data_IF_937457849080
#
_entry.id   IF_937457849080
#
_cell.length_a   1.000
_cell.length_b   1.000
_cell.length_c   1.000
_cell.angle_alpha   90.00
_cell.angle_beta   90.00
_cell.angle_gamma   90.00
#
_symmetry.space_group_name_H-M   'P 1'
#
loop_
_entity.id
_entity.type
_entity.pdbx_description
1 polymer ?
#
# COMPACT_ATOMS: atom_id res chain seq x y z
N UNK A 1 0.27 -2.22 -20.99
CA UNK A 1 0.56 -1.11 -20.29
C UNK A 1 1.63 -1.67 -18.89
N UNK A 2 0.79 -2.57 -18.09
CA UNK A 2 1.26 -3.29 -16.68
C UNK A 2 3.02 -3.30 -16.29
N UNK A 3 3.63 -3.43 -17.75
CA UNK A 3 5.35 -3.59 -17.52
C UNK A 3 6.02 -1.90 -17.43
N UNK A 4 5.70 -0.74 -18.00
CA UNK A 4 5.82 0.55 -17.87
C UNK A 4 6.92 0.72 -16.82
N UNK A 5 6.15 0.88 -15.72
CA UNK A 5 6.47 1.14 -14.37
C UNK A 5 7.67 0.60 -13.74
N UNK A 6 7.94 -0.53 -14.05
CA UNK A 6 8.81 -1.37 -13.72
C UNK A 6 9.99 -1.82 -14.70
N UNK A 7 10.09 -1.44 -16.37
CA UNK A 7 11.21 -1.15 -16.87
C UNK A 7 11.79 0.35 -16.63
N UNK A 8 10.95 1.42 -16.52
CA UNK A 8 11.33 2.38 -15.97
C UNK A 8 12.23 2.52 -14.78
N UNK A 9 11.64 1.43 -13.50
CA UNK A 9 12.21 0.95 -12.46
C UNK A 9 13.96 -0.22 -12.70
N UNK A 10 13.91 -0.31 -13.48
CA UNK A 10 14.75 -1.10 -13.99
C UNK A 10 16.16 -0.44 -14.63
N UNK A 11 15.54 0.20 -15.57
CA UNK A 11 16.55 1.34 -16.25
C UNK A 11 16.88 2.34 -14.98
N UNK A 12 16.33 2.53 -13.98
CA UNK A 12 16.78 3.31 -12.47
C UNK A 12 17.61 2.76 -11.93
N UNK A 13 17.53 1.15 -11.96
CA UNK A 13 18.53 0.75 -11.55
C UNK A 13 19.85 0.31 -12.10
N UNK A 14 20.33 0.25 -13.56
CA UNK A 14 21.19 0.49 -14.08
C UNK A 14 21.52 1.88 -13.84
N UNK A 15 21.38 2.78 -14.01
CA UNK A 15 21.61 4.28 -13.81
C UNK A 15 22.26 4.74 -12.70
N UNK A 16 21.48 4.24 -11.32
CA UNK A 16 22.08 4.40 -9.97
C UNK A 16 23.25 4.07 -9.76
N UNK A 17 24.15 2.93 -10.34
CA UNK A 17 25.32 3.04 -9.83
C UNK A 17 26.42 4.10 -10.58
N UNK A 18 26.28 4.26 -11.30
CA UNK A 18 27.15 5.05 -12.34
C UNK A 18 26.99 6.69 -12.26
N UNK A 19 26.17 7.15 -11.61
CA UNK A 19 25.82 8.47 -10.61
C UNK A 19 26.65 8.20 -9.93
N UNK A 20 27.06 7.07 -8.64
CA UNK A 20 27.46 7.13 -8.10
C UNK A 20 29.25 7.29 -8.20
N UNK A 21 29.25 6.30 -9.13
CA UNK A 21 30.71 6.45 -9.43
C UNK A 21 31.87 7.73 -10.20
N UNK A 22 30.44 8.47 -10.10
CA UNK A 22 30.97 10.23 -10.58
C UNK A 22 31.50 10.95 -9.49
N UNK A 23 30.62 10.93 -8.14
CA UNK A 23 31.00 11.34 -7.05
C UNK A 23 31.77 10.73 -5.64
N UNK A 24 32.78 11.96 -6.07
CA UNK A 24 33.81 11.46 -4.69
C UNK A 24 33.47 10.80 -3.95
N UNK A 25 33.70 10.06 -3.27
CA UNK A 25 33.74 8.98 -1.51
C UNK A 25 34.14 10.42 -0.76
N UNK A 26 33.08 11.24 -0.63
CA UNK A 26 33.36 12.10 0.55
C UNK A 26 33.23 11.33 2.47
N UNK A 27 34.46 12.01 2.83
CA UNK A 27 34.13 10.77 4.17
C UNK A 27 33.33 11.15 4.91
N UNK A 28 32.70 12.57 4.95
CA UNK A 28 31.46 13.03 5.73
C UNK A 28 30.39 12.07 4.99
N UNK A 29 30.02 11.22 3.92
CA UNK A 29 29.13 10.14 3.70
C UNK A 29 29.42 9.19 4.30
N UNK A 30 30.04 8.64 4.82
CA UNK A 30 30.90 7.38 5.40
C UNK A 30 30.19 7.60 7.26
N UNK A 31 29.98 8.25 7.89
CA UNK A 31 29.86 8.67 8.85
C UNK A 31 27.66 8.17 9.24
N UNK A 32 27.46 8.74 8.01
CA UNK A 32 25.87 8.35 8.13
C UNK A 32 25.48 7.15 8.62
N UNK A 33 25.04 7.10 9.58
CA UNK A 33 24.04 5.44 9.99
C UNK A 33 23.33 5.23 9.20
N UNK A 34 22.78 4.02 8.71
CA UNK A 34 21.98 3.60 7.85
C UNK A 34 20.37 3.33 8.30
N UNK A 35 19.45 4.35 8.28
CA UNK A 35 18.27 4.00 9.29
C UNK A 35 17.64 2.43 8.98
N UNK A 36 16.91 1.83 10.58
CA UNK A 36 16.77 0.42 10.82
C UNK A 36 15.89 0.18 9.33
N UNK A 37 15.09 0.93 8.95
CA UNK A 37 14.29 0.19 7.87
C UNK A 37 14.47 0.12 6.46
N UNK A 38 15.80 0.40 6.43
CA UNK A 38 16.50 0.24 5.06
C UNK A 38 17.25 -0.97 5.12
N UNK A 39 17.84 -1.39 6.13
CA UNK A 39 18.72 -2.45 6.75
C UNK A 39 17.31 -3.67 6.70
N UNK A 40 15.98 -3.27 7.06
CA UNK A 40 15.00 -4.42 7.08
C UNK A 40 14.36 -4.82 5.45
N UNK A 41 14.43 -3.60 4.86
CA UNK A 41 14.40 -3.98 3.27
C UNK A 41 15.43 -4.47 2.80
N UNK A 42 17.20 -4.52 3.16
CA UNK A 42 17.55 -5.28 2.44
C UNK A 42 17.90 -7.21 2.66
N UNK A 43 17.38 -7.21 4.43
CA UNK A 43 16.84 -8.32 4.74
C UNK A 43 15.96 -9.16 4.08
N UNK A 44 14.84 -8.66 3.62
CA UNK A 44 13.61 -8.45 2.83
C UNK A 44 14.05 -8.52 1.39
N UNK A 45 15.05 -8.56 0.80
CA UNK A 45 15.47 -8.79 -0.74
C UNK A 45 16.59 -9.89 -0.53
N UNK A 46 17.44 -10.09 0.68
CA UNK A 46 18.27 -11.11 0.78
C UNK A 46 17.34 -12.54 1.28
N UNK A 47 16.67 -12.53 2.02
CA UNK A 47 15.28 -13.63 1.75
C UNK A 47 14.85 -13.81 0.52
N UNK A 48 14.19 -13.05 -0.26
CA UNK A 48 13.42 -13.11 -1.17
C UNK A 48 14.55 -13.54 -2.29
N UNK A 49 15.67 -13.27 -2.21
CA UNK A 49 17.36 -13.80 -2.97
C UNK A 49 17.36 -15.16 -2.83
N UNK A 50 17.52 -15.27 -1.16
CA UNK A 50 17.63 -17.32 -1.30
C UNK A 50 16.57 -17.99 -0.96
N UNK A 51 15.65 -17.67 -0.98
CA UNK A 51 14.64 -18.30 -0.91
C UNK A 51 14.24 -18.64 -2.67
N UNK A 52 14.32 -17.29 -3.30
CA UNK A 52 14.22 -18.00 -4.61
C UNK A 52 15.41 -19.20 -5.58
N UNK A 53 16.50 -19.29 -4.81
CA UNK A 53 17.75 -20.11 -5.20
C UNK A 53 17.43 -21.09 -5.06
N UNK A 54 16.84 -21.13 -3.48
CA UNK A 54 16.66 -22.49 -2.71
C UNK A 54 15.36 -23.01 -3.68
N UNK A 55 14.53 -22.78 -4.63
CA UNK A 55 13.41 -23.05 -5.12
C UNK A 55 13.54 -23.52 -6.24
N UNK A 56 15.37 -23.27 -6.92
CA UNK A 56 15.90 -22.99 -7.96
C UNK A 56 14.48 -22.50 -9.24
N UNK A 57 14.60 -20.79 -8.89
CA UNK A 57 13.48 -21.00 -9.61
C UNK A 57 13.94 -20.17 -11.55
N UNK A 58 13.04 -20.54 -12.41
CA UNK A 58 13.48 -20.62 -13.58
C UNK A 58 14.22 -19.08 -13.80
N UNK A 59 14.57 -18.74 -15.00
CA UNK A 59 15.09 -17.19 -15.22
C UNK A 59 14.03 -16.19 -15.19
N UNK A 60 13.00 -16.54 -16.09
CA UNK A 60 11.76 -16.20 -16.06
C UNK A 60 10.84 -15.62 -14.87
N UNK A 61 10.58 -16.86 -14.18
CA UNK A 61 10.22 -16.35 -12.97
C UNK A 61 11.00 -15.58 -11.93
N UNK A 62 12.10 -15.61 -11.84
CA UNK A 62 13.27 -14.27 -11.73
C UNK A 62 12.54 -12.52 -12.28
N UNK A 63 12.55 -12.99 -13.31
CA UNK A 63 12.24 -11.86 -13.78
C UNK A 63 11.11 -11.08 -13.36
N UNK A 64 9.57 -12.10 -13.81
CA UNK A 64 8.50 -11.64 -12.85
C UNK A 64 8.40 -11.20 -11.83
N UNK A 65 9.09 -12.04 -10.80
CA UNK A 65 9.13 -11.76 -9.41
C UNK A 65 9.96 -10.74 -9.14
N UNK A 66 11.00 -11.00 -9.90
CA UNK A 66 11.62 -9.83 -9.30
C UNK A 66 11.51 -8.53 -9.53
N UNK A 67 10.49 -8.04 -11.03
CA UNK A 67 9.76 -6.35 -10.68
C UNK A 67 9.04 -6.50 -9.84
N UNK A 68 8.43 -6.99 -8.99
CA UNK A 68 7.54 -6.41 -7.65
C UNK A 68 8.51 -6.81 -6.47
N UNK A 69 9.54 -7.30 -6.18
CA UNK A 69 9.93 -7.72 -5.04
C UNK A 69 10.80 -6.39 -5.51
N UNK A 70 12.03 -6.41 -6.41
CA UNK A 70 13.29 -5.69 -5.92
C UNK A 70 13.24 -4.56 -7.05
N UNK A 71 12.43 -4.83 -8.63
CA UNK A 71 12.93 -3.34 -8.98
C UNK A 71 12.50 -2.27 -8.50
N UNK A 72 11.17 -2.52 -8.48
CA UNK A 72 10.55 -1.13 -7.98
C UNK A 72 10.93 -0.49 -7.17
N UNK A 73 11.67 -0.73 -6.29
CA UNK A 73 12.46 -0.04 -4.91
C UNK A 73 13.69 0.75 -5.39
N UNK A 74 14.24 0.81 -7.05
CA UNK A 74 15.02 1.61 -7.42
C UNK A 74 14.00 3.47 -7.36
N UNK A 75 12.55 3.50 -7.35
CA UNK A 75 11.85 4.97 -6.85
C UNK A 75 12.67 4.70 -5.69
N UNK A 76 12.82 4.70 -4.57
CA UNK A 76 12.81 4.66 -3.14
C UNK A 76 14.49 5.31 -3.28
N UNK A 77 15.25 4.88 -4.04
CA UNK A 77 16.74 5.22 -4.23
C UNK A 77 16.71 6.23 -4.72
N UNK A 78 16.06 6.69 -5.90
CA UNK A 78 16.03 7.77 -6.90
C UNK A 78 15.30 8.89 -6.05
N UNK A 79 14.34 8.88 -5.47
CA UNK A 79 13.73 10.19 -4.50
C UNK A 79 14.62 10.26 -3.55
N UNK A 80 15.32 9.53 -2.76
CA UNK A 80 16.31 9.70 -1.61
C UNK A 80 17.77 10.16 -2.27
N UNK A 81 18.10 10.07 -3.79
CA UNK A 81 19.20 10.56 -4.49
C UNK A 81 19.31 12.48 -3.99
N UNK A 82 20.74 13.06 -3.86
CA UNK A 82 21.08 14.59 -3.78
C UNK A 82 20.74 15.17 -5.24
N UNK A 83 20.53 14.50 -6.06
CA UNK A 83 20.22 15.10 -7.17
C UNK A 83 18.58 15.68 -7.77
N UNK A 84 17.50 15.02 -7.39
CA UNK A 84 16.25 15.31 -7.12
C UNK A 84 16.02 16.75 -6.15
N UNK A 85 15.73 17.33 -6.92
CA UNK A 85 15.43 18.88 -6.45
C UNK A 85 14.20 18.66 -5.07
N UNK A 86 14.42 19.86 -3.90
CA UNK A 86 13.02 20.11 -3.21
C UNK A 86 12.10 20.40 -3.84
N UNK A 87 11.96 21.12 -4.62
CA UNK A 87 11.20 21.67 -6.11
C UNK A 87 10.42 20.76 -6.69
N UNK A 88 10.61 19.29 -7.11
CA UNK A 88 10.46 18.30 -7.64
C UNK A 88 9.49 16.92 -6.64
N UNK A 89 9.87 17.24 -5.55
CA UNK A 89 9.32 16.94 -4.33
C UNK A 89 8.27 17.41 -4.00
N UNK A 90 8.13 18.26 -3.83
CA UNK A 90 6.99 19.63 -4.00
C UNK A 90 6.22 18.96 -4.78
N UNK A 91 6.04 18.73 -6.26
CA UNK A 91 5.89 18.69 -7.33
C UNK A 91 4.76 17.19 -7.81
N UNK A 92 5.94 16.38 -6.82
CA UNK A 92 5.42 14.98 -6.88
C UNK A 92 4.18 14.80 -6.09
N UNK A 93 4.47 15.77 -4.94
CA UNK A 93 3.58 15.70 -3.58
C UNK A 93 1.98 16.04 -4.69
N UNK A 94 2.48 17.34 -5.06
CA UNK A 94 0.98 17.58 -5.56
C UNK A 94 0.24 17.17 -6.72
N UNK A 95 1.12 16.79 -7.42
CA UNK A 95 0.54 15.60 -8.71
C UNK A 95 -0.37 14.33 -7.67
N UNK A 96 0.37 13.70 -7.01
CA UNK A 96 -0.36 12.86 -5.69
C UNK A 96 -1.77 13.17 -5.70
N UNK A 97 -1.90 14.88 -5.13
CA UNK A 97 -3.19 15.00 -4.90
C UNK A 97 -4.25 15.40 -5.86
N UNK A 98 -3.27 15.47 -7.28
CA UNK A 98 -4.08 15.96 -8.33
C UNK A 98 -4.29 14.84 -8.88
N UNK A 99 -3.93 13.28 -9.59
CA UNK A 99 -4.26 12.14 -9.25
C UNK A 99 -5.75 11.84 -8.29
N UNK A 100 -5.43 12.00 -7.31
CA UNK A 100 -7.02 11.92 -6.50
C UNK A 100 -7.56 12.57 -7.04
N UNK A 101 -7.64 13.72 -7.03
CA UNK A 101 -8.56 14.81 -7.58
C UNK A 101 -9.58 14.11 -9.03
N UNK A 102 -8.34 13.76 -9.98
CA UNK A 102 -9.02 12.65 -10.97
C UNK A 102 -9.80 11.48 -11.01
N UNK A 103 -9.83 10.80 -9.71
CA UNK A 103 -10.61 10.00 -9.68
C UNK A 103 -11.99 9.55 -9.53
N UNK A 104 -12.96 10.75 -9.68
CA UNK A 104 -13.96 10.56 -9.51
C UNK A 104 -14.24 10.86 -11.25
N UNK A 105 -13.72 11.62 -12.10
CA UNK A 105 -14.33 11.67 -13.22
C UNK A 105 -14.18 10.03 -14.30
N UNK A 106 -12.95 9.53 -13.74
CA UNK A 106 -12.34 8.31 -14.49
C UNK A 106 -13.86 7.16 -13.60
N UNK A 107 -13.83 7.27 -12.36
CA UNK A 107 -14.60 6.19 -12.21
C UNK A 107 -16.17 6.15 -12.19
N UNK A 108 -16.25 7.54 -12.44
CA UNK A 108 -17.81 7.91 -12.91
C UNK A 108 -18.01 7.29 -14.46
N UNK A 109 -17.10 8.04 -15.03
CA UNK A 109 -17.56 7.34 -16.66
C UNK A 109 -17.16 5.66 -16.75
N UNK A 110 -16.10 4.92 -15.83
CA UNK A 110 -16.45 3.24 -16.18
C UNK A 110 -17.80 2.90 -15.50
N UNK A 111 -18.39 3.46 -14.66
CA UNK A 111 -19.18 2.88 -13.76
C UNK A 111 -20.43 3.67 -14.90
N UNK A 112 -20.98 4.70 -15.48
CA UNK A 112 -22.19 4.32 -15.78
C UNK A 112 -22.11 4.12 -17.44
N UNK A 113 -20.24 3.98 -18.34
CA UNK A 113 -19.99 3.39 -19.59
C UNK A 113 -19.38 1.79 -19.41
N UNK A 114 -17.92 1.78 -19.54
CA UNK A 114 -17.20 0.44 -19.80
C UNK A 114 -18.37 -0.74 -19.14
N UNK A 115 -18.78 -0.52 -17.82
CA UNK A 115 -19.13 -2.06 -16.86
C UNK A 115 -20.59 -1.84 -16.36
N UNK A 116 -21.19 -0.32 -17.28
CA UNK A 116 -22.46 -0.49 -16.58
C UNK A 116 -23.54 -2.01 -16.94
N UNK A 117 -22.58 -2.28 -18.31
CA UNK A 117 -23.74 -3.89 -18.98
C UNK A 117 -23.38 -4.65 -17.93
N UNK A 118 -22.29 -4.93 -17.23
CA UNK A 118 -21.48 -5.78 -16.93
C UNK A 118 -22.24 -5.92 -15.75
N UNK A 119 -22.11 -5.02 -14.52
CA UNK A 119 -22.49 -4.84 -13.00
C UNK A 119 -21.16 -5.51 -12.64
N UNK A 120 -20.21 -5.10 -12.96
CA UNK A 120 -19.17 -5.29 -12.12
C UNK A 120 -18.24 -4.38 -11.33
N UNK A 121 -19.09 -3.97 -10.27
CA UNK A 121 -18.24 -2.26 -9.55
C UNK A 121 -17.17 -2.49 -9.34
N UNK A 122 -16.74 -3.70 -8.56
CA UNK A 122 -15.12 -4.07 -8.42
C UNK A 122 -14.10 -3.55 -9.33
N UNK A 123 -14.39 -3.64 -10.94
CA UNK A 123 -13.73 -3.16 -11.61
C UNK A 123 -13.17 -1.48 -11.95
N UNK A 124 -14.33 -0.72 -11.28
CA UNK A 124 -14.12 0.37 -11.30
C UNK A 124 -12.62 1.10 -10.23
N UNK A 125 -12.19 1.30 -11.15
CA UNK A 125 -10.72 2.06 -10.60
C UNK A 125 -10.16 2.94 -10.39
N UNK A 126 -10.87 4.27 -11.25
CA UNK A 126 -10.54 5.21 -11.78
C UNK A 126 -9.73 5.38 -12.65
N UNK A 127 -7.97 6.20 -12.30
CA UNK A 127 -7.04 5.97 -13.20
C UNK A 127 -6.31 4.65 -12.85
N UNK A 128 -6.44 3.58 -11.98
CA UNK A 128 -5.55 2.69 -11.75
C UNK A 128 -5.57 1.51 -12.80
N UNK A 129 -6.54 1.71 -13.89
CA UNK A 129 -6.70 0.31 -15.14
C UNK A 129 -7.43 -0.35 -14.69
N UNK A 130 -8.67 -0.46 -14.82
CA UNK A 130 -10.14 -1.53 -14.70
C UNK A 130 -10.14 -2.37 -15.74
N UNK A 131 -10.73 -3.73 -15.60
CA UNK A 131 -11.10 -4.79 -16.48
C UNK A 131 -12.27 -5.01 -16.10
N UNK A 132 -13.50 -4.56 -17.27
CA UNK A 132 -14.59 -5.15 -17.29
C UNK A 132 -14.87 -6.78 -16.63
N UNK A 133 -13.91 -7.40 -17.23
CA UNK A 133 -14.24 -8.99 -17.18
C UNK A 133 -13.56 -9.23 -15.74
N UNK A 134 -12.25 -8.31 -15.55
CA UNK A 134 -11.59 -9.03 -13.86
C UNK A 134 -11.62 -8.92 -13.18
N UNK A 135 -11.35 -8.90 -12.16
CA UNK A 135 -11.90 -8.52 -10.52
C UNK A 135 -10.48 -7.33 -10.27
N UNK A 136 -11.11 -6.29 -9.40
CA UNK A 136 -10.57 -5.48 -9.38
C UNK A 136 -9.28 -4.80 -8.83
N UNK A 137 -8.80 -3.32 -8.51
CA UNK A 137 -7.92 -2.66 -8.43
C UNK A 137 -8.67 -1.41 -7.47
N UNK A 138 -10.13 -1.65 -7.23
CA UNK A 138 -10.65 -1.00 -6.04
C UNK A 138 -10.37 -0.90 -5.13
N UNK A 139 -10.20 -1.87 -4.40
CA UNK A 139 -9.52 -1.81 -3.05
C UNK A 139 -7.78 -0.93 -3.80
N UNK A 140 -6.96 -1.02 -4.46
CA UNK A 140 -5.93 -0.45 -4.49
C UNK A 140 -5.85 1.73 -4.09
N UNK A 141 -7.47 1.85 -5.20
CA UNK A 141 -7.90 3.19 -5.37
C UNK A 141 -8.11 3.79 -4.14
N UNK A 142 -8.82 2.79 -3.11
CA UNK A 142 -9.59 3.18 -2.20
C UNK A 142 -8.47 3.50 -0.56
N UNK A 143 -7.13 2.53 -1.27
CA UNK A 143 -5.98 2.73 -0.07
C UNK A 143 -5.68 4.24 -0.33
N UNK A 144 -5.38 4.32 -1.65
CA UNK A 144 -4.79 5.90 -2.85
C UNK A 144 -5.32 6.87 -2.17
N UNK A 145 -6.22 6.68 -2.10
CA UNK A 145 -7.64 7.97 -1.81
C UNK A 145 -7.15 8.04 -0.44
N UNK A 146 -7.64 7.22 0.87
CA UNK A 146 -7.86 7.41 1.87
C UNK A 146 -6.10 7.92 2.29
N UNK A 147 -5.15 7.70 1.61
CA UNK A 147 -3.93 8.50 1.84
C UNK A 147 -3.86 9.79 1.48
N UNK A 148 -4.64 9.89 -0.05
CA UNK A 148 -4.32 11.46 -0.21
C UNK A 148 -5.49 12.27 0.15
N UNK A 149 -6.90 11.88 1.24
CA UNK A 149 -7.26 12.93 1.72
C UNK A 149 -6.60 13.27 3.05
N UNK A 150 -5.88 12.29 4.01
CA UNK A 150 -4.98 12.39 4.92
C UNK A 150 -3.71 13.37 4.34
N UNK A 151 -3.28 13.27 3.42
CA UNK A 151 -2.05 14.16 3.16
C UNK A 151 -2.76 15.56 3.30
N UNK A 152 -4.12 15.75 2.55
CA UNK A 152 -4.54 17.13 1.83
C UNK A 152 -4.92 17.94 3.42
N UNK A 153 -5.40 16.89 4.25
CA UNK A 153 -6.04 17.41 5.46
C UNK A 153 -4.80 18.20 6.13
N UNK A 154 -3.63 17.38 6.63
CA UNK A 154 -2.38 18.04 6.91
C UNK A 154 -2.12 19.05 5.97
N UNK A 155 -1.63 19.20 4.68
CA UNK A 155 -1.50 20.15 3.85
C UNK A 155 -2.32 21.82 4.68
N UNK A 156 -3.88 21.03 4.50
CA UNK A 156 -4.52 22.01 4.71
C UNK A 156 -3.94 22.99 6.11
N UNK A 157 -4.41 21.97 7.25
CA UNK A 157 -3.99 22.59 9.13
C UNK A 157 -3.06 23.57 8.62
N UNK A 158 -1.91 22.96 8.14
CA UNK A 158 -0.87 23.45 8.07
C UNK A 158 -0.32 24.79 6.94
N UNK A 159 -1.93 25.29 6.15
CA UNK A 159 -1.54 26.05 5.41
C UNK A 159 -0.64 26.34 4.17
N UNK A 160 0.33 25.13 3.69
CA UNK A 160 0.30 24.31 2.18
C UNK A 160 -0.61 24.63 1.14
N UNK A 161 -1.68 24.29 1.04
CA UNK A 161 -2.71 24.42 0.30
C UNK A 161 -3.66 25.11 0.43
N UNK A 162 -4.85 25.25 -0.03
CA UNK A 162 -6.42 26.08 0.46
C UNK A 162 -7.33 24.94 0.25
N UNK A 163 -8.19 25.46 1.42
CA UNK A 163 -9.45 24.51 1.10
C UNK A 163 -9.98 23.87 0.35
N UNK A 164 -10.53 24.73 -0.77
CA UNK A 164 -10.85 24.58 -1.57
C UNK A 164 -10.23 22.85 -2.14
N UNK A 165 -9.01 23.03 -2.63
CA UNK A 165 -8.28 21.92 -2.77
C UNK A 165 -8.44 20.61 -2.80
N UNK A 166 -8.65 20.37 -1.08
CA UNK A 166 -9.01 19.67 0.20
C UNK A 166 -9.90 18.85 -0.25
N UNK A 167 -11.10 20.17 -0.37
CA UNK A 167 -12.25 19.56 -0.76
C UNK A 167 -12.50 19.14 -1.94
N UNK A 168 -11.73 19.41 -2.87
CA UNK A 168 -11.89 18.41 -4.27
C UNK A 168 -11.68 17.17 -4.27
N UNK A 169 -10.27 17.19 -3.46
CA UNK A 169 -9.93 15.66 -3.55
C UNK A 169 -10.97 14.85 -2.58
N UNK A 170 -11.66 15.91 -1.56
CA UNK A 170 -12.73 14.46 -0.82
C UNK A 170 -13.59 14.40 -1.24
N UNK A 171 -13.97 15.30 -2.13
CA UNK A 171 -15.21 15.02 -2.68
C UNK A 171 -14.94 14.22 -4.31
N UNK A 172 -13.90 13.87 -4.90
CA UNK A 172 -14.01 13.08 -5.98
C UNK A 172 -13.28 11.88 -5.27
N UNK A 173 -12.86 11.88 -3.92
CA UNK A 173 -12.53 10.59 -3.16
C UNK A 173 -13.86 9.57 -2.89
N UNK A 174 -14.48 10.82 -2.53
CA UNK A 174 -15.93 10.17 -1.84
C UNK A 174 -16.97 9.78 -3.03
N UNK A 175 -16.68 10.18 -4.44
CA UNK A 175 -17.87 10.04 -5.47
C UNK A 175 -16.85 8.83 -6.24
N UNK A 176 -15.24 8.40 -6.16
CA UNK A 176 -15.03 7.69 -6.92
C UNK A 176 -15.09 6.11 -6.01
N UNK A 177 -15.23 6.27 -4.69
CA UNK A 177 -15.63 5.20 -3.78
C UNK A 177 -17.03 4.65 -3.94
N UNK A 178 -18.13 5.27 -4.24
CA UNK A 178 -19.46 5.14 -4.50
C UNK A 178 -19.72 4.56 -5.26
N UNK A 179 -19.05 5.30 -6.56
CA UNK A 179 -19.04 4.43 -7.92
C UNK A 179 -18.30 2.87 -7.70
N UNK A 180 -17.68 2.75 -7.30
CA UNK A 180 -16.39 1.53 -6.81
C UNK A 180 -16.54 0.51 -5.98
N UNK A 181 -18.17 0.97 -5.00
CA UNK A 181 -18.53 -0.12 -4.06
C UNK A 181 -17.41 -0.68 -3.11
N UNK A 182 -16.32 0.53 -2.67
CA UNK A 182 -15.24 -0.25 -2.20
C UNK A 182 -15.33 -0.14 -0.80
N UNK A 183 -15.61 -1.22 0.28
CA UNK A 183 -15.96 -1.09 1.78
C UNK A 183 -14.74 -0.53 2.47
N UNK A 184 -13.63 -1.33 1.93
CA UNK A 184 -11.94 -1.13 2.78
C UNK A 184 -11.94 0.30 3.20
N UNK A 185 -12.34 1.58 2.28
CA UNK A 185 -11.93 2.84 2.78
C UNK A 185 -12.58 3.55 3.83
N UNK A 186 -14.16 2.66 4.16
CA UNK A 186 -15.10 3.30 5.26
C UNK A 186 -13.63 2.75 6.60
N UNK A 187 -13.04 1.53 6.66
CA UNK A 187 -12.21 1.53 7.87
C UNK A 187 -10.84 2.24 7.65
N UNK A 188 -10.60 2.50 6.30
CA UNK A 188 -9.03 3.02 6.55
C UNK A 188 -8.91 4.46 6.42
N UNK A 189 -10.22 5.14 5.77
CA UNK A 189 -10.06 6.48 6.10
C UNK A 189 -10.19 7.40 7.52
N UNK A 190 -11.30 6.85 8.44
CA UNK A 190 -11.11 7.10 9.57
C UNK A 190 -9.70 6.58 10.29
N UNK A 191 -9.28 5.61 9.81
CA UNK A 191 -7.91 5.73 10.54
C UNK A 191 -7.16 6.64 10.28
N UNK A 192 -6.81 6.78 9.22
CA UNK A 192 -5.82 8.08 7.97
C UNK A 192 -6.69 8.98 8.92
N UNK A 193 -7.64 9.46 8.93
CA UNK A 193 -7.80 11.03 10.04
C UNK A 193 -7.79 11.11 11.36
N UNK A 194 -7.82 10.13 12.25
CA UNK A 194 -7.41 9.87 13.46
C UNK A 194 -5.87 9.35 13.69
N UNK A 195 -5.25 9.33 12.42
CA UNK A 195 -3.91 9.43 13.27
C UNK A 195 -2.68 10.80 12.53
N UNK A 196 -3.83 11.14 11.74
CA UNK A 196 -3.51 12.49 11.29
C UNK A 196 -3.60 13.31 12.44
N UNK A 197 -4.84 13.48 12.87
CA UNK A 197 -5.40 14.61 13.60
C UNK A 197 -5.02 14.17 15.21
N UNK A 198 -4.09 13.43 15.42
CA UNK A 198 -3.82 12.85 17.12
C UNK A 198 -2.80 13.71 17.36
N UNK A 199 -2.82 14.99 17.10
CA UNK A 199 -1.93 15.36 17.80
C UNK A 199 -2.81 16.63 18.11
N UNK A 200 -3.29 17.31 16.96
CA UNK A 200 -4.49 18.11 17.31
C UNK A 200 -5.84 17.47 18.29
N UNK A 201 -6.23 16.21 18.06
CA UNK A 201 -6.81 15.91 19.49
C UNK A 201 -6.49 16.31 21.04
N UNK A 202 -5.17 15.96 21.42
CA UNK A 202 -4.66 16.73 22.77
C UNK A 202 -4.64 17.95 22.81
N UNK A 203 -4.59 19.00 21.30
CA UNK A 203 -4.22 20.32 21.82
C UNK A 203 -6.21 21.48 21.77
N UNK A 204 -7.00 19.95 20.59
CA UNK A 204 -8.12 20.70 20.63
C UNK A 204 -9.25 19.61 20.76
N UNK A 205 -9.56 18.99 21.42
CA UNK A 205 -10.36 17.81 21.85
C UNK A 205 -11.94 18.17 21.40
N UNK A 206 -12.07 18.93 21.63
CA UNK A 206 -13.38 19.05 21.03
C UNK A 206 -13.65 19.33 19.23
N UNK A 207 -12.37 19.58 18.85
CA UNK A 207 -13.02 19.90 17.28
C UNK A 207 -12.27 18.50 16.30
N UNK A 208 -11.75 17.73 17.18
CA UNK A 208 -11.42 16.75 16.71
C UNK A 208 -12.41 15.60 16.93
N UNK A 209 -13.25 15.78 18.52
CA UNK A 209 -14.39 14.79 18.47
C UNK A 209 -15.69 15.00 17.83
N UNK A 210 -15.67 16.58 16.94
CA UNK A 210 -16.82 16.76 15.98
C UNK A 210 -16.22 16.80 14.57
N UNK A 211 -15.22 16.62 14.56
CA UNK A 211 -14.86 16.08 12.80
C UNK A 211 -14.64 14.48 12.94
N UNK A 212 -14.24 13.72 14.04
CA UNK A 212 -14.45 12.24 14.06
C UNK A 212 -16.23 11.91 14.20
N UNK A 213 -16.95 12.77 14.87
CA UNK A 213 -18.33 11.99 14.52
C UNK A 213 -18.81 12.70 13.31
N UNK A 214 -18.78 13.95 12.85
CA UNK A 214 -19.07 14.23 11.84
C UNK A 214 -18.58 13.28 10.64
N UNK A 215 -17.60 12.51 10.52
CA UNK A 215 -17.04 11.77 9.44
C UNK A 215 -17.28 10.23 9.68
N UNK A 216 -17.91 9.76 10.88
CA UNK A 216 -18.43 8.48 11.77
C UNK A 216 -19.81 8.67 11.18
N UNK A 217 -21.03 9.91 10.84
CA UNK A 217 -21.83 9.65 10.85
C UNK A 217 -21.95 10.09 9.49
N UNK A 218 -21.35 10.37 8.59
CA UNK A 218 -21.25 10.89 7.10
C UNK A 218 -21.03 8.71 6.19
N UNK A 219 -20.04 8.20 6.90
CA UNK A 219 -19.74 6.66 7.00
C UNK A 219 -20.91 5.68 7.37
N UNK A 220 -21.47 6.60 8.19
CA UNK A 220 -23.05 5.25 8.66
C UNK A 220 -23.79 5.55 7.90
N UNK A 221 -24.29 6.58 7.58
CA UNK A 221 -24.82 7.57 6.54
C UNK A 221 -24.81 6.87 5.25
N UNK A 222 -23.69 7.25 4.25
CA UNK A 222 -22.97 6.26 3.47
C UNK A 222 -23.73 4.35 3.32
N UNK A 223 -23.03 3.98 4.34
CA UNK A 223 -23.36 2.34 4.78
C UNK A 223 -24.73 1.79 4.77
N UNK A 224 -25.28 2.58 5.06
CA UNK A 224 -26.98 2.69 5.32
C UNK A 224 -27.09 2.73 4.02
N UNK A 225 -27.34 3.41 3.25
CA UNK A 225 -27.60 4.06 1.68
C UNK A 225 -27.03 2.69 0.73
N UNK A 226 -25.89 2.32 1.06
CA UNK A 226 -25.58 0.92 0.37
C UNK A 226 -26.25 -0.29 0.63
N UNK A 227 -26.56 -0.38 1.89
CA UNK A 227 -27.53 -1.71 2.54
C UNK A 227 -28.83 -1.75 1.80
N UNK A 228 -29.16 -0.15 1.65
CA UNK A 228 -30.39 -0.41 1.35
C UNK A 228 -30.91 -0.68 -0.12
N UNK A 229 -29.93 0.30 -0.70
CA UNK A 229 -29.62 0.06 -2.31
C UNK A 229 -29.16 -1.24 -3.08
N UNK A 230 -28.19 -1.77 -2.70
CA UNK A 230 -27.57 -3.48 -2.92
C UNK A 230 -27.79 -4.55 -2.07
N UNK A 231 -27.87 -4.24 -1.11
CA UNK A 231 -28.55 -5.56 -0.36
C UNK A 231 -30.25 -5.68 -0.43
N UNK A 232 -31.25 -5.16 -0.15
CA UNK A 232 -32.68 -5.25 -0.41
C UNK A 232 -33.00 -6.20 -1.31
N UNK A 233 -32.33 -6.35 -2.48
CA UNK A 233 -32.71 -7.39 -4.16
C UNK A 233 -31.90 -8.33 -3.87
N UNK A 234 -30.70 -8.96 -3.27
CA UNK A 234 -29.53 -9.76 -3.33
C UNK A 234 -29.39 -10.50 -2.41
N UNK A 235 -30.13 -10.64 -1.63
CA UNK A 235 -29.73 -11.65 -0.08
C UNK A 235 -30.48 -12.47 -0.14
N UNK A 236 -29.66 -14.03 -0.28
CA UNK A 236 -30.69 -14.98 0.23
C UNK A 236 -30.78 -15.28 1.61
N UNK A 237 -31.97 -15.27 1.58
CA UNK A 237 -32.63 -15.17 2.47
C UNK A 237 -32.39 -15.46 4.56
N UNK A 238 -31.12 -15.89 4.00
CA UNK A 238 -30.58 -16.82 5.64
C UNK A 238 -29.30 -15.67 6.01
N UNK A 239 -29.25 -14.37 5.37
CA UNK A 239 -28.05 -13.45 6.55
C UNK A 239 -28.82 -12.56 7.81
N UNK A 240 -29.21 -12.78 8.68
CA UNK A 240 -29.42 -11.67 9.28
C UNK A 240 -29.38 -10.32 9.39
N UNK A 241 -29.98 -8.85 9.44
CA UNK A 241 -29.85 -8.06 9.03
C UNK A 241 -29.33 -6.98 10.19
N UNK A 242 -28.07 -7.59 10.71
CA UNK A 242 -27.40 -6.52 11.96
C UNK A 242 -26.50 -6.23 10.63
N UNK A 243 -26.11 -4.50 11.37
CA UNK A 243 -24.75 -4.28 11.29
C UNK A 243 -23.45 -4.58 11.23
N UNK A 244 -23.32 -5.85 12.10
CA UNK A 244 -22.41 -6.61 12.80
C UNK A 244 -22.57 -7.93 11.87
N UNK A 245 -23.63 -8.36 11.04
CA UNK A 245 -23.26 -9.76 10.21
C UNK A 245 -22.77 -8.72 8.89
N UNK A 246 -23.05 -7.92 8.72
CA UNK A 246 -22.51 -6.89 6.85
C UNK A 246 -21.20 -6.65 7.28
N UNK A 247 -20.71 -5.94 8.87
CA UNK A 247 -19.08 -6.01 8.97
C UNK A 247 -18.89 -7.67 8.94
N UNK A 248 -18.97 -8.54 9.25
CA UNK A 248 -18.54 -9.98 9.47
C UNK A 248 -17.95 -10.80 7.92
N UNK A 249 -18.89 -10.50 7.44
CA UNK A 249 -18.90 -10.78 5.73
C UNK A 249 -18.21 -9.53 5.11
N UNK A 250 -18.08 -8.34 5.08
CA UNK A 250 -17.33 -7.42 4.68
C UNK A 250 -15.69 -7.77 4.89
N UNK A 251 -15.40 -7.98 6.10
CA UNK A 251 -14.03 -8.29 6.43
C UNK A 251 -13.93 -9.64 6.58
N UNK A 252 -14.74 -10.73 5.26
CA UNK A 252 -14.91 -12.25 5.90
C UNK A 252 -14.20 -12.82 7.34
N UNK A 253 -14.81 -12.25 7.97
CA UNK A 253 -14.11 -12.87 9.67
C UNK A 253 -15.10 -13.80 10.18
N UNK A 254 -15.92 -14.08 9.49
CA UNK A 254 -16.82 -15.31 9.55
C UNK A 254 -16.27 -16.48 9.32
N UNK A 255 -15.82 -17.26 10.74
CA UNK A 255 -14.73 -18.40 10.65
C UNK A 255 -15.87 -19.91 10.42
N UNK A 256 -17.20 -19.79 10.03
CA UNK A 256 -18.05 -20.62 9.71
C UNK A 256 -18.10 -20.99 8.38
N UNK A 257 -17.45 -20.31 7.35
CA UNK A 257 -17.34 -19.88 5.87
C UNK A 257 -16.51 -20.81 5.45
N UNK A 258 -16.00 -21.91 4.80
CA UNK A 258 -15.22 -22.93 4.39
C UNK A 258 -14.11 -22.05 3.94
N UNK A 259 -12.94 -21.89 4.59
CA UNK A 259 -11.55 -20.98 4.13
C UNK A 259 -11.54 -21.30 2.29
N UNK A 260 -12.23 -21.72 1.68
CA UNK A 260 -11.53 -22.22 0.22
C UNK A 260 -13.35 -22.00 -0.33
N UNK A 261 -13.73 -21.06 -1.31
CA UNK A 261 -14.59 -20.94 -1.93
C UNK A 261 -14.69 -22.24 -3.39
N UNK A 262 -15.30 -23.28 -2.69
CA UNK A 262 -15.32 -24.26 -4.10
C UNK A 262 -15.46 -24.10 -5.76
N UNK A 263 -16.15 -22.66 -6.01
CA UNK A 263 -16.47 -22.73 -7.07
C UNK A 263 -15.07 -21.80 -7.70
N UNK A 264 -14.74 -20.98 -7.12
CA UNK A 264 -13.03 -19.77 -7.35
C UNK A 264 -12.10 -20.40 -7.36
N UNK A 265 -12.23 -21.07 -6.39
CA UNK A 265 -10.57 -21.66 -5.90
C UNK A 265 -9.99 -20.48 -4.84
N UNK A 266 -10.85 -19.45 -4.49
CA UNK A 266 -10.50 -18.54 -3.94
C UNK A 266 -10.05 -19.14 -2.56
N UNK A 267 -8.87 -18.85 -1.57
CA UNK A 267 -9.00 -19.09 -0.16
C UNK A 267 -9.29 -17.33 0.55
N UNK A 268 -10.11 -17.52 1.80
CA UNK A 268 -10.36 -16.41 2.23
C UNK A 268 -9.25 -15.89 3.02
N UNK A 269 -9.61 -14.24 2.93
CA UNK A 269 -8.08 -13.61 3.47
C UNK A 269 -7.59 -13.59 5.08
N UNK A 270 -8.34 -14.35 5.87
CA UNK A 270 -7.99 -14.91 7.14
C UNK A 270 -7.95 -16.58 7.15
N UNK A 271 -8.47 -16.97 6.17
CA UNK A 271 -7.76 -18.78 5.75
C UNK A 271 -6.57 -19.20 5.26
N UNK A 272 -5.86 -18.19 4.28
CA UNK A 272 -4.67 -18.28 3.70
C UNK A 272 -3.49 -17.78 4.66
N UNK A 273 -2.95 -17.27 5.41
CA UNK A 273 -2.55 -17.57 7.00
C UNK A 273 -2.64 -18.64 7.81
N UNK A 274 -4.09 -19.50 7.94
CA UNK A 274 -4.00 -20.26 8.39
C UNK A 274 -3.89 -21.66 7.85
N UNK A 275 -3.72 -22.00 6.64
CA UNK A 275 -3.38 -22.94 5.51
C UNK A 275 -1.92 -22.77 5.79
N UNK A 276 -1.17 -21.38 5.64
CA UNK A 276 0.67 -21.64 6.12
C UNK A 276 0.76 -22.09 7.15
N UNK A 277 0.54 -21.49 8.01
CA UNK A 277 0.72 -22.14 9.66
C UNK A 277 0.50 -23.71 9.65
N UNK A 278 -0.36 -24.04 8.99
CA UNK A 278 -0.83 -26.05 9.11
C UNK A 278 -0.01 -26.69 8.21
N UNK A 279 1.01 -25.80 7.21
CA UNK A 279 1.28 -27.12 5.71
C UNK A 279 2.43 -26.06 5.07
N UNK A 280 2.97 -24.95 5.72
CA UNK A 280 4.04 -24.47 4.95
C UNK A 280 5.30 -25.41 4.92
N UNK A 281 5.30 -26.21 5.99
CA UNK A 281 6.82 -26.98 6.19
C UNK A 281 6.56 -28.54 4.96
N UNK A 282 5.29 -28.52 3.66
CA UNK A 282 5.15 -29.51 2.76
C UNK A 282 7.07 -29.54 2.34
N UNK A 283 7.35 -28.93 2.09
CA UNK A 283 8.62 -28.58 1.15
C UNK A 283 9.87 -28.87 1.93
N UNK A 284 9.73 -28.90 3.79
CA UNK A 284 10.70 -29.06 4.50
C UNK A 284 10.57 -27.48 5.42
N UNK A 285 11.40 -28.06 6.87
CA UNK A 285 11.13 -26.54 7.56
C UNK A 285 11.78 -25.24 6.99
N UNK A 286 12.05 -25.37 5.96
CA UNK A 286 12.66 -24.28 5.38
C UNK A 286 11.23 -22.78 4.65
N UNK A 287 10.33 -23.93 4.54
CA UNK A 287 9.15 -22.95 3.83
C UNK A 287 7.91 -22.10 5.36
N UNK A 288 8.90 -22.52 6.45
CA UNK A 288 8.22 -21.49 7.45
C UNK A 288 9.21 -20.34 7.52
N UNK A 289 10.62 -20.47 7.42
CA UNK A 289 11.76 -19.74 7.67
C UNK A 289 11.83 -18.31 6.76
N UNK A 290 11.55 -18.95 5.45
CA UNK A 290 12.53 -18.30 4.14
C UNK A 290 10.94 -18.53 2.87
N UNK A 291 10.02 -19.12 2.97
CA UNK A 291 9.16 -19.32 2.25
C UNK A 291 9.23 -20.02 1.01
N UNK A 292 8.96 -19.82 -0.45
CA UNK A 292 8.79 -21.32 -1.34
C UNK A 292 9.61 -20.18 -2.94
N UNK A 293 10.23 -18.91 -2.59
CA UNK A 293 10.31 -17.54 -3.55
C UNK A 293 9.39 -17.46 -3.87
N UNK A 294 10.06 -15.98 -4.78
CA UNK A 294 8.79 -15.36 -5.89
C UNK A 294 8.07 -15.73 -6.43
N UNK A 295 6.93 -15.39 -6.71
CA UNK A 295 6.28 -15.93 -7.69
C UNK A 295 5.53 -17.23 -7.49
N UNK A 296 6.22 -17.86 -5.85
CA UNK A 296 5.42 -19.51 -5.50
C UNK A 296 3.90 -19.52 -5.58
N UNK A 297 3.29 -18.10 -4.91
CA UNK A 297 1.98 -18.61 -4.91
C UNK A 297 1.06 -17.85 -6.38
N UNK A 298 1.60 -17.49 -7.33
CA UNK A 298 1.22 -16.91 -8.21
C UNK A 298 0.40 -18.20 -9.60
N UNK A 299 -0.42 -17.61 -9.99
CA UNK A 299 -1.65 -18.22 -11.49
C UNK A 299 -0.90 -17.24 -12.68
N UNK A 300 0.22 -17.74 -13.04
CA UNK A 300 0.14 -16.56 -14.81
C UNK A 300 0.17 -18.02 -15.85
N UNK A 301 0.20 -16.84 -17.26
CA UNK A 301 0.00 -17.42 -18.47
C UNK A 301 1.41 -17.43 -18.61
N UNK A 302 1.90 -16.53 -18.36
CA UNK A 302 3.55 -16.72 -18.66
C UNK A 302 4.63 -17.14 -17.93
N UNK A 303 4.12 -17.46 -16.79
CA UNK A 303 5.27 -18.56 -15.79
C UNK A 303 4.24 -19.52 -15.26
N UNK A 304 3.60 -19.73 -15.72
CA UNK A 304 2.39 -20.99 -15.41
C UNK A 304 2.11 -20.83 -13.84
N UNK A 305 1.73 -22.09 -13.00
CA UNK A 305 1.66 -22.44 -11.58
C UNK A 305 2.70 -22.18 -10.87
N UNK A 306 2.69 -21.27 -10.36
CA UNK A 306 3.97 -21.27 -8.57
C UNK A 306 3.82 -22.57 -8.29
N UNK A 307 4.71 -22.86 -7.16
CA UNK A 307 5.22 -24.26 -6.44
C UNK A 307 3.91 -24.05 -5.60
N UNK A 308 4.03 -23.50 -4.40
CA UNK A 308 2.12 -23.37 -3.57
C UNK A 308 1.75 -23.36 -4.21
N UNK A 309 0.96 -22.59 -5.01
CA UNK A 309 -0.34 -22.84 -6.17
C UNK A 309 -0.42 -24.18 -6.89
N UNK A 310 0.75 -24.75 -7.16
CA UNK A 310 0.33 -25.76 -7.89
C UNK A 310 -0.04 -27.10 -6.72
N UNK A 311 1.01 -26.87 -5.73
CA UNK A 311 0.44 -28.16 -4.83
C UNK A 311 -0.82 -27.87 -3.84
N UNK A 312 -1.02 -26.74 -3.62
CA UNK A 312 -2.57 -26.60 -2.75
C UNK A 312 -3.61 -26.28 -3.68
N UNK A 313 -3.68 -26.04 -5.32
CA UNK A 313 -4.65 -25.76 -6.40
C UNK A 313 -5.76 -24.93 -6.20
N UNK A 314 -5.44 -23.65 -5.18
CA UNK A 314 -6.22 -22.59 -4.80
C UNK A 314 -5.21 -21.33 -4.72
N UNK A 315 -6.15 -20.12 -5.35
CA UNK A 315 -5.77 -18.65 -5.39
C UNK A 315 -5.26 -18.41 -3.85
N UNK A 316 -3.87 -18.55 -3.48
CA UNK A 316 -2.88 -18.04 -2.16
C UNK A 316 -2.45 -16.78 -2.03
N UNK A 317 -2.43 -16.05 -3.67
CA UNK A 317 -2.13 -14.97 -3.42
C UNK A 317 -3.61 -13.53 -3.26
N UNK A 318 -4.12 -14.11 -1.97
CA UNK A 318 -5.50 -13.02 -2.44
C UNK A 318 -5.11 -12.02 -0.69
N UNK A 319 -3.95 -11.45 -0.37
CA UNK A 319 -3.98 -10.60 0.49
C UNK A 319 -1.84 -10.39 0.42
N UNK A 320 -1.42 -9.12 0.63
CA UNK A 320 0.27 -9.01 1.02
C UNK A 320 0.50 -10.12 2.02
N UNK A 321 0.03 -10.04 2.94
CA UNK A 321 0.24 -11.21 3.94
C UNK A 321 0.35 -12.43 3.52
N UNK A 322 -0.31 -12.80 3.38
CA UNK A 322 -0.09 -14.53 2.07
C UNK A 322 0.76 -14.34 1.44
N UNK A 323 0.66 -13.78 0.61
CA UNK A 323 2.01 -13.76 -0.62
C UNK A 323 3.12 -13.93 0.20
N UNK A 324 3.26 -12.82 0.67
CA UNK A 324 4.91 -12.55 1.66
C UNK A 324 5.25 -14.27 2.83
N UNK A 325 3.85 -14.40 3.32
CA UNK A 325 4.36 -15.84 4.33
C UNK A 325 4.57 -16.79 3.19
N UNK A 326 4.41 -17.29 1.96
CA UNK A 326 4.40 -18.31 0.94
C UNK A 326 5.66 -18.29 0.62
N UNK A 327 6.12 -16.64 -0.45
CA UNK A 327 7.41 -16.41 -1.16
C UNK A 327 8.44 -15.94 -0.45
N UNK A 328 8.40 -15.68 1.19
CA UNK A 328 9.88 -15.25 1.50
C UNK A 328 9.45 -15.77 3.31
N UNK A 329 8.34 -16.34 3.85
CA UNK A 329 8.45 -17.12 4.50
C UNK A 329 8.08 -15.89 6.46
N UNK A 330 8.48 -16.47 7.16
CA UNK A 330 8.35 -15.51 8.26
C UNK A 330 9.22 -14.77 8.51
N UNK A 331 10.91 -14.77 7.75
CA UNK A 331 11.98 -13.90 8.06
C UNK A 331 11.65 -12.30 7.38
N UNK A 332 11.27 -13.17 5.89
CA UNK A 332 10.81 -12.22 4.77
C UNK A 332 9.67 -10.94 4.86
N UNK A 333 8.75 -11.85 5.66
CA UNK A 333 7.40 -11.19 6.19
C UNK A 333 7.32 -10.03 7.53
N UNK A 334 8.13 -10.33 8.19
CA UNK A 334 8.67 -9.98 9.63
C UNK A 334 9.70 -8.59 9.02
N UNK A 335 10.42 -8.97 7.82
CA UNK A 335 11.44 -7.64 7.34
C UNK A 335 10.50 -6.61 7.16
N UNK A 336 9.69 -7.03 6.23
CA UNK A 336 9.02 -6.11 5.78
C UNK A 336 7.85 -5.11 6.33
N UNK A 337 7.65 -5.94 7.01
CA UNK A 337 6.58 -5.71 8.42
C UNK A 337 7.42 -4.60 9.08
N UNK A 338 8.83 -4.89 9.24
CA UNK A 338 9.80 -3.73 10.26
C UNK A 338 10.20 -3.12 9.51
N UNK A 339 10.16 -3.01 8.52
CA UNK A 339 10.30 -2.08 7.34
C UNK A 339 9.71 -0.54 7.45
N UNK A 340 8.14 -1.26 7.38
CA UNK A 340 7.15 -0.14 7.20
C UNK A 340 6.86 0.44 8.86
N UNK A 341 6.80 -0.09 10.16
CA UNK A 341 7.28 0.39 11.28
C UNK A 341 7.91 1.14 11.44
N UNK A 342 9.33 0.52 11.11
CA UNK A 342 10.23 1.78 11.46
C UNK A 342 10.33 3.09 10.53
N UNK A 343 10.02 2.86 9.39
CA UNK A 343 9.83 4.29 8.46
C UNK A 343 9.07 4.82 8.96
N UNK A 344 7.49 4.10 9.59
CA UNK A 344 6.81 5.56 9.77
C UNK A 344 7.23 6.34 11.63
N UNK A 345 8.06 5.25 11.91
CA UNK A 345 8.89 5.81 13.68
C UNK A 345 9.48 7.21 12.90
N UNK A 346 10.51 6.72 11.71
CA UNK A 346 11.23 7.38 11.23
C UNK A 346 10.72 8.96 10.74
N UNK A 347 9.80 8.47 9.94
CA UNK A 347 8.50 9.57 9.53
C UNK A 347 8.21 11.13 10.25
N UNK A 348 7.57 10.06 11.48
CA UNK A 348 6.72 10.68 12.82
C UNK A 348 8.11 11.82 13.61
N UNK A 349 9.19 11.01 13.81
CA UNK A 349 10.50 11.87 14.41
C UNK A 349 10.87 12.93 13.28
N UNK A 350 11.18 12.93 12.39
CA UNK A 350 11.52 13.78 11.47
C UNK A 350 10.46 14.68 10.98
N UNK A 351 9.56 14.68 11.37
CA UNK A 351 8.16 15.71 10.63
C UNK A 351 8.32 16.13 12.19
N UNK A 352 8.98 15.89 13.63
CA UNK A 352 9.13 17.35 14.61
C UNK A 352 10.89 17.26 14.46
N UNK A 353 11.52 17.62 13.22
CA UNK A 353 12.47 18.18 13.66
C UNK A 353 12.64 19.55 12.97
N UNK A 354 13.14 20.51 13.57
CA UNK A 354 13.68 21.41 12.94
C UNK A 354 14.26 22.01 11.50
N UNK A 355 15.07 20.97 11.83
CA UNK A 355 16.28 21.03 10.71
C UNK A 355 15.33 20.74 9.14
N UNK A 356 14.32 20.20 9.55
CA UNK A 356 13.31 19.89 7.94
C UNK A 356 12.51 20.99 8.08
N UNK A 357 12.41 21.76 6.33
CA UNK A 357 11.82 22.63 6.12
C UNK A 357 9.81 22.27 6.59
N UNK A 358 9.19 23.21 6.65
CA UNK A 358 7.64 23.32 7.44
C UNK A 358 6.99 22.47 6.36
N UNK A 359 6.72 22.77 5.20
CA UNK A 359 5.95 21.48 4.61
C UNK A 359 6.70 20.33 4.00
N UNK A 360 7.75 19.95 4.47
CA UNK A 360 8.70 18.67 4.20
C UNK A 360 7.89 18.11 5.55
N UNK A 361 8.02 18.45 6.76
CA UNK A 361 7.55 17.98 7.71
C UNK A 361 5.96 17.67 8.02
N UNK A 362 5.14 18.87 7.51
CA UNK A 362 3.80 18.44 7.59
C UNK A 362 3.69 17.04 6.18
N UNK A 363 4.28 16.91 5.25
CA UNK A 363 4.45 15.37 4.49
C UNK A 363 4.49 14.52 5.25
N UNK A 364 5.65 14.58 6.11
CA UNK A 364 6.22 13.35 6.92
C UNK A 364 4.78 12.91 7.78
N UNK A 365 4.72 13.66 8.59
CA UNK A 365 3.55 13.33 9.60
C UNK A 365 2.74 12.65 8.78
N UNK A 366 2.01 13.24 7.95
CA UNK A 366 0.68 12.73 6.26
C UNK A 366 1.37 11.21 6.04
N UNK A 367 2.87 11.13 6.00
CA UNK A 367 3.73 9.69 5.53
C UNK A 367 3.76 8.78 6.77
N UNK A 368 3.80 9.24 7.94
CA UNK A 368 4.10 8.45 9.02
C UNK A 368 2.34 7.66 8.64
N UNK A 369 1.31 8.13 9.20
CA UNK A 369 0.41 7.94 9.18
C UNK A 369 -0.23 7.10 7.77
N UNK A 370 0.07 7.54 6.71
CA UNK A 370 0.14 6.80 5.64
C UNK A 370 0.59 5.24 5.78
N UNK A 371 2.06 4.66 6.24
CA UNK A 371 2.32 3.58 6.50
C UNK A 371 1.83 2.65 7.29
N UNK A 372 1.34 3.75 8.40
CA UNK A 372 0.13 2.19 9.45
C UNK A 372 -0.70 2.41 8.62
N UNK A 373 -1.22 3.20 7.75
CA UNK A 373 -2.25 2.47 7.17
C UNK A 373 -1.95 1.51 6.08
N UNK A 374 -1.29 1.75 5.77
CA UNK A 374 -0.46 0.80 4.17
C UNK A 374 -0.31 -0.60 5.49
N UNK A 375 0.36 -0.69 6.46
CA UNK A 375 0.57 -1.83 7.14
C UNK A 375 -0.84 -2.52 7.62
N UNK A 376 -2.20 -1.46 8.13
CA UNK A 376 -3.30 -2.43 8.32
C UNK A 376 -3.63 -2.85 6.90
N UNK A 377 -3.12 -2.77 5.74
CA UNK A 377 -3.56 -3.44 4.38
C UNK A 377 -2.96 -4.72 4.17
N UNK A 378 -1.59 -4.97 4.71
CA UNK A 378 -1.11 -5.95 4.78
C UNK A 378 -1.99 -7.27 4.84
N UNK A 379 -3.01 -7.45 5.95
CA UNK A 379 -3.73 -8.90 5.97
C UNK A 379 -5.23 -8.11 5.15
N UNK A 380 -5.08 -7.45 4.53
CA UNK A 380 -6.56 -7.11 3.73
C UNK A 380 -6.68 -7.58 1.89
N UNK A 381 -5.42 -6.85 1.11
CA UNK A 381 -5.15 -7.61 -0.11
C UNK A 381 -3.85 -7.50 -0.32
N UNK A 382 -3.43 -7.92 -1.55
CA UNK A 382 -2.36 -8.22 -2.34
C UNK A 382 -1.31 -7.23 -2.93
N UNK A 383 -2.39 -5.31 -2.56
CA UNK A 383 -1.73 -4.31 -3.27
C UNK A 383 -0.09 -4.09 -3.02
N UNK A 384 0.57 -4.25 -2.11
CA UNK A 384 1.36 -4.11 -1.40
C UNK A 384 2.41 -4.67 -1.91
N UNK A 385 2.30 -5.97 -2.69
CA UNK A 385 3.04 -7.03 -3.56
C UNK A 385 2.85 -7.17 -4.58
N UNK A 386 2.21 -6.64 -5.09
CA UNK A 386 1.34 -7.07 -6.64
C UNK A 386 0.86 -5.78 -7.23
N UNK A 387 0.79 -4.88 -6.36
CA UNK A 387 0.18 -3.55 -7.26
C UNK A 387 1.01 -2.67 -7.54
N UNK A 388 1.11 -2.25 -8.59
CA UNK A 388 2.21 -1.76 -8.85
C UNK A 388 1.92 0.23 -8.28
N UNK A 389 0.92 0.69 -8.48
CA UNK A 389 0.47 1.92 -8.35
C UNK A 389 0.73 2.04 -6.76
N UNK A 390 0.50 0.97 -5.88
CA UNK A 390 0.60 1.18 -4.08
C UNK A 390 2.16 0.69 -4.13
N UNK A 391 2.77 -0.26 -4.67
CA UNK A 391 4.54 -0.36 -4.37
C UNK A 391 5.23 1.00 -4.57
N UNK A 392 4.70 1.73 -6.03
CA UNK A 392 5.18 3.25 -6.45
C UNK A 392 5.08 4.20 -5.23
N UNK A 393 3.74 4.46 -4.48
CA UNK A 393 3.68 4.82 -3.87
C UNK A 393 4.38 5.11 -2.37
N UNK A 394 4.39 3.43 -1.64
CA UNK A 394 5.56 3.01 -1.02
C UNK A 394 6.91 3.06 -1.03
N UNK A 395 7.72 3.08 -2.26
CA UNK A 395 8.67 3.41 -2.35
C UNK A 395 9.00 5.02 -2.25
N UNK A 396 8.19 5.74 -2.74
CA UNK A 396 8.17 7.45 -2.45
C UNK A 396 8.00 7.61 -1.31
N UNK A 397 7.42 7.32 -0.59
CA UNK A 397 7.48 7.55 0.93
C UNK A 397 8.63 6.99 1.45
N UNK A 398 9.24 5.91 1.35
CA UNK A 398 10.16 5.49 2.05
C UNK A 398 11.78 6.15 1.48
N UNK A 399 11.68 6.92 0.03
CA UNK A 399 12.52 7.06 -0.02
C UNK A 399 12.55 8.50 0.00
N UNK A 400 11.40 9.68 0.38
CA UNK A 400 11.27 10.91 0.79
C UNK A 400 11.68 10.66 2.56
N UNK A 401 10.75 9.68 3.48
CA UNK A 401 11.85 9.42 4.78
C UNK A 401 13.80 9.22 4.37
N UNK A 402 14.10 8.28 3.40
CA UNK A 402 15.35 8.54 3.51
C UNK A 402 16.21 9.24 3.45
N UNK A 403 15.52 10.33 2.44
CA UNK A 403 16.43 11.45 2.09
C UNK A 403 16.30 12.30 3.06
N UNK A 404 15.18 12.37 3.98
CA UNK A 404 15.15 13.90 4.80
C UNK A 404 15.83 12.82 6.28
N UNK A 405 16.21 11.88 6.56
CA UNK A 405 16.96 11.39 7.53
C UNK A 405 18.14 11.78 7.11
N UNK A 406 18.93 11.69 5.98
CA UNK A 406 20.40 11.90 5.47
C UNK A 406 20.50 13.10 5.94
N UNK A 407 19.70 14.00 5.30
CA UNK A 407 19.94 15.51 5.39
C UNK A 407 20.01 16.46 6.86
N UNK A 408 19.08 15.57 7.91
CA UNK A 408 19.49 15.79 9.21
C UNK A 408 20.68 15.43 9.87
N UNK A 409 20.97 13.93 9.10
CA UNK A 409 22.23 13.42 9.87
C UNK A 409 23.30 14.33 9.58
N UNK A 410 23.77 15.07 8.04
CA UNK A 410 24.78 15.85 7.29
C UNK A 410 24.46 17.35 7.90
N UNK A 411 23.83 17.81 8.37
CA UNK A 411 23.58 19.19 8.74
C UNK A 411 23.81 18.69 10.33
N UNK A 412 23.48 17.97 11.40
CA UNK A 412 24.00 17.71 12.82
C UNK A 412 25.82 17.22 12.26
N UNK A 413 26.07 16.51 12.24
CA UNK A 413 27.54 16.26 11.41
C UNK A 413 28.17 17.70 11.06
N UNK A 414 27.79 18.72 10.53
CA UNK A 414 28.35 20.32 10.09
C UNK A 414 28.73 21.37 11.51
N UNK A 415 27.29 20.85 12.09
CA UNK A 415 27.15 21.68 13.41
C UNK A 415 28.27 20.62 14.80
N UNK A 416 28.46 20.08 14.35
CA UNK A 416 29.34 19.66 15.36
C UNK A 416 30.86 19.69 15.22
N UNK A 417 31.30 19.88 14.04
CA UNK A 417 32.63 19.53 13.27
C UNK A 417 32.85 21.38 13.49
#
# INVERSE_FOLDING_TARGET
MHWLPYALSMFLWMKLPIDRLGERFDAARRAQSVPIFLWALYVYFGVAIVSSVMADLPPLNWLVGGKNTIFIWSICFLVASASVSERYLRYACYALLAVAALQAPFAVTQHFGAFALRGNWDAVVGTFGGDPEGGGGSGLMAIFLSVAIGWAVVLVRDRHIGAPMALVVAVSAVVAIMMAETKVFFVLLPLMLVLVLARDAVQRPGFVLGAVLLASAFLVGVGVYYKDTYFSGRVDQNVSSGFGDYLNYALQTDSKVDFINPRTGEVGRSGAPLIWLKQAGFGGPQGYAIGYGMTSTRVSQTIGIGTAARRFQFMLATSSLSVLLWEVGALGTLAFVAMLISAAVSAQRLSRSVQVPPMHRSMLGGMAAALVVLLATVPYNNALVDGPALQVLLAFILGYVLRWHRQVQSNGARDAA
#
